data_IF_285954133510
#
_entry.id   IF_285954133510
#
_cell.length_a   1.000
_cell.length_b   1.000
_cell.length_c   1.000
_cell.angle_alpha   90.00
_cell.angle_beta   90.00
_cell.angle_gamma   90.00
#
_symmetry.space_group_name_H-M   'P 1'
#
loop_
_entity.id
_entity.type
_entity.pdbx_description
1 polymer ?
#
# COMPACT_ATOMS: atom_id res chain seq x y z
N UNK A 1 -12.75 32.46 -3.99
CA UNK A 1 -13.04 31.09 -3.66
C UNK A 1 -12.47 30.38 -4.68
N UNK A 2 -10.85 29.89 -4.81
CA UNK A 2 -10.80 28.69 -5.37
C UNK A 2 -11.19 27.79 -4.98
N UNK A 3 -12.03 26.99 -6.26
CA UNK A 3 -12.56 25.60 -6.11
C UNK A 3 -11.06 24.78 -6.33
N UNK A 4 -10.78 24.29 -4.71
CA UNK A 4 -9.53 23.25 -4.93
C UNK A 4 -9.72 22.28 -5.72
N UNK A 5 -8.43 22.11 -7.00
CA UNK A 5 -8.67 21.25 -7.89
C UNK A 5 -8.94 19.37 -7.78
N UNK A 6 -8.63 19.07 -6.40
CA UNK A 6 -8.90 17.48 -6.39
C UNK A 6 -10.35 17.18 -6.38
N UNK A 7 -11.52 18.21 -6.45
CA UNK A 7 -13.01 18.05 -6.34
C UNK A 7 -13.29 17.47 -8.08
N UNK A 8 -12.98 19.02 -9.12
CA UNK A 8 -13.23 18.63 -10.20
C UNK A 8 -12.31 17.63 -10.88
N UNK A 9 -11.66 16.32 -10.55
CA UNK A 9 -11.46 15.50 -11.28
C UNK A 9 -11.96 13.64 -11.71
N UNK A 10 -12.10 14.00 -9.33
CA UNK A 10 -12.03 12.62 -9.14
C UNK A 10 -13.85 12.69 -8.75
N UNK A 11 -14.48 12.11 -9.40
CA UNK A 11 -15.82 12.46 -8.74
C UNK A 11 -16.30 12.60 -7.26
N UNK A 12 -17.43 13.48 -6.89
CA UNK A 12 -17.58 13.36 -5.22
C UNK A 12 -17.66 12.24 -4.22
N UNK A 13 -18.08 10.83 -4.93
CA UNK A 13 -17.58 10.10 -4.25
C UNK A 13 -15.90 9.04 -4.09
N UNK A 14 -15.50 9.82 -4.63
CA UNK A 14 -13.93 9.28 -4.70
C UNK A 14 -12.96 9.05 -3.41
N UNK A 15 -12.95 10.40 -2.92
CA UNK A 15 -12.45 10.46 -1.77
C UNK A 15 -12.83 9.71 -0.74
N UNK A 16 -14.42 9.78 -0.73
CA UNK A 16 -14.48 8.29 0.23
C UNK A 16 -14.28 7.34 0.03
N UNK A 17 -14.50 6.87 -0.94
CA UNK A 17 -13.69 5.45 -1.75
C UNK A 17 -12.26 5.02 -1.74
N UNK A 18 -11.48 6.29 -1.41
CA UNK A 18 -10.27 5.88 -1.51
C UNK A 18 -9.96 6.01 0.09
N UNK A 19 -10.51 6.59 0.71
CA UNK A 19 -10.09 6.23 2.57
C UNK A 19 -10.71 4.91 2.72
N UNK A 20 -11.97 4.06 2.29
CA UNK A 20 -12.14 3.10 2.78
C UNK A 20 -11.16 1.93 2.44
N UNK A 21 -10.76 2.24 1.25
CA UNK A 21 -9.41 1.34 0.51
C UNK A 21 -7.94 1.63 1.28
N UNK A 22 -7.58 2.96 1.70
CA UNK A 22 -6.20 2.89 2.64
C UNK A 22 -6.54 2.50 4.14
N UNK A 23 -7.91 2.47 4.80
CA UNK A 23 -8.10 2.04 6.14
C UNK A 23 -8.24 0.37 6.31
N UNK A 24 -9.00 -0.18 5.05
CA UNK A 24 -8.43 -1.52 4.42
C UNK A 24 -7.38 -2.18 4.41
N UNK A 25 -6.48 -1.44 3.68
CA UNK A 25 -5.15 -1.70 3.45
C UNK A 25 -4.28 -1.78 4.94
N UNK A 26 -4.59 -0.68 5.59
CA UNK A 26 -3.79 -0.75 7.20
C UNK A 26 -4.29 -1.73 7.39
N UNK A 27 -5.54 -2.30 8.19
CA UNK A 27 -5.87 -3.08 8.50
C UNK A 27 -5.46 -4.42 8.07
N UNK A 28 -4.93 -4.67 6.86
CA UNK A 28 -4.77 -6.18 6.22
C UNK A 28 -3.10 -6.01 6.74
N UNK A 29 -2.42 -4.86 6.56
CA UNK A 29 -1.37 -4.61 7.43
C UNK A 29 -0.74 -5.22 8.37
N UNK A 30 -2.29 -4.64 9.50
CA UNK A 30 -1.35 -5.21 10.92
C UNK A 30 -2.08 -6.65 10.83
N UNK A 31 -3.13 -6.59 10.53
CA UNK A 31 -3.32 -8.44 10.24
C UNK A 31 -1.77 -9.01 10.11
N UNK A 32 -1.58 -8.84 9.02
CA UNK A 32 -0.59 -9.42 8.26
C UNK A 32 0.93 -9.21 9.51
N UNK A 33 1.33 -8.00 10.37
CA UNK A 33 2.03 -8.03 11.21
C UNK A 33 1.66 -9.23 12.47
N UNK A 34 0.56 -9.31 12.83
CA UNK A 34 0.08 -10.36 13.90
C UNK A 34 0.20 -11.87 13.63
N UNK A 35 0.10 -11.87 12.38
CA UNK A 35 -0.03 -13.48 11.74
C UNK A 35 1.70 -14.17 11.45
N UNK A 36 2.32 -13.05 11.32
CA UNK A 36 3.96 -12.96 10.68
C UNK A 36 4.27 -12.92 12.46
N UNK A 37 3.94 -12.36 13.49
CA UNK A 37 4.49 -12.48 14.88
C UNK A 37 4.11 -13.31 15.34
N UNK A 38 3.23 -14.01 15.11
CA UNK A 38 2.84 -15.03 16.09
C UNK A 38 3.28 -17.03 15.12
N UNK A 39 3.73 -16.71 13.79
CA UNK A 39 4.59 -17.46 13.15
C UNK A 39 5.51 -17.63 13.60
N UNK A 40 6.61 -16.30 13.62
CA UNK A 40 7.76 -16.55 14.48
C UNK A 40 7.86 -17.14 15.37
N UNK A 41 6.88 -16.61 16.39
CA UNK A 41 6.99 -17.06 17.84
C UNK A 41 6.60 -18.98 17.61
N UNK A 42 5.54 -19.36 17.10
CA UNK A 42 5.16 -21.26 17.45
C UNK A 42 5.82 -21.54 16.42
N UNK A 43 6.37 -21.15 15.19
CA UNK A 43 7.19 -22.01 14.14
C UNK A 43 9.20 -21.67 15.23
N UNK A 44 9.20 -21.29 15.54
CA UNK A 44 10.85 -20.46 16.07
C UNK A 44 11.53 -20.20 14.57
N UNK A 45 11.19 -19.67 13.56
CA UNK A 45 11.70 -19.59 12.26
C UNK A 45 11.73 -18.30 12.29
N UNK A 46 12.87 -17.33 11.90
CA UNK A 46 13.35 -15.87 11.61
C UNK A 46 12.79 -15.35 10.20
N UNK A 47 12.51 -16.51 9.68
CA UNK A 47 12.30 -16.11 8.17
C UNK A 47 11.01 -15.66 7.92
N UNK A 48 10.21 -15.47 8.72
CA UNK A 48 8.59 -14.87 9.00
C UNK A 48 8.94 -13.46 9.08
N UNK A 49 10.20 -13.34 9.67
CA UNK A 49 10.13 -11.44 9.70
C UNK A 49 9.88 -10.83 8.04
N UNK A 50 10.34 -11.24 7.03
CA UNK A 50 10.04 -10.73 5.89
C UNK A 50 8.37 -10.56 5.93
N UNK A 51 7.94 -11.12 6.10
CA UNK A 51 5.76 -11.41 6.36
C UNK A 51 6.02 -9.98 7.62
N UNK A 52 6.76 -10.18 8.40
CA UNK A 52 6.06 -8.48 9.48
C UNK A 52 6.20 -7.59 8.61
N UNK A 53 7.73 -7.41 8.12
CA UNK A 53 8.17 -6.37 7.47
C UNK A 53 7.70 -6.10 5.74
N UNK A 54 6.75 -6.89 5.38
CA UNK A 54 5.78 -6.73 4.43
C UNK A 54 3.94 -6.03 4.98
N UNK A 55 3.61 -6.77 6.67
CA UNK A 55 2.67 -5.42 6.65
C UNK A 55 3.16 -4.51 7.36
N UNK A 56 4.87 -4.23 8.00
CA UNK A 56 5.03 -2.87 8.34
C UNK A 56 5.02 -1.83 7.32
N UNK A 57 5.21 -2.30 6.15
CA UNK A 57 5.66 -1.48 4.82
C UNK A 57 4.07 -1.05 4.21
N UNK A 58 2.95 -1.98 4.60
CA UNK A 58 1.67 -1.64 4.52
C UNK A 58 1.42 -1.06 5.22
N UNK A 59 1.51 -0.37 6.40
CA UNK A 59 0.69 -0.07 7.05
C UNK A 59 1.09 1.59 6.93
N UNK A 60 2.53 1.33 6.65
CA UNK A 60 3.18 3.03 6.46
C UNK A 60 3.12 3.43 5.39
N UNK A 61 2.45 2.68 4.22
CA UNK A 61 1.72 2.91 2.81
C UNK A 61 0.82 3.62 3.11
N UNK A 62 -0.52 3.26 3.74
CA UNK A 62 -1.52 3.63 3.97
C UNK A 62 -1.69 4.81 4.38
N UNK A 63 -0.83 4.17 5.68
CA UNK A 63 -0.51 5.86 6.44
C UNK A 63 -0.16 7.43 5.75
N UNK A 64 0.96 6.95 4.92
CA UNK A 64 1.05 7.61 4.08
C UNK A 64 -0.10 8.25 3.05
N UNK A 65 -0.27 7.12 2.55
CA UNK A 65 -1.39 7.89 1.72
C UNK A 65 -2.71 8.44 2.50
N UNK A 66 -3.13 8.03 3.57
CA UNK A 66 -4.46 8.73 4.53
C UNK A 66 -3.51 10.29 4.94
N UNK A 67 -2.08 10.62 5.10
CA UNK A 67 -1.54 11.78 5.65
C UNK A 67 -2.00 12.44 4.26
N UNK A 68 -1.40 11.62 3.13
CA UNK A 68 -1.15 12.56 1.74
C UNK A 68 -2.49 13.38 1.22
N UNK A 69 -3.90 12.46 1.75
CA UNK A 69 -5.76 13.26 1.19
C UNK A 69 -5.85 14.51 2.15
N UNK A 70 -5.53 14.22 3.33
CA UNK A 70 -5.65 14.97 4.82
C UNK A 70 -4.74 16.29 4.61
N UNK A 71 -3.45 16.01 3.95
CA UNK A 71 -2.45 17.08 4.32
C UNK A 71 -2.59 18.00 2.89
N UNK A 72 -3.28 17.23 1.44
CA UNK A 72 -2.85 17.45 0.14
C UNK A 72 -1.77 17.71 -0.11
N UNK A 73 -0.82 17.12 0.26
CA UNK A 73 0.50 16.94 -0.02
C UNK A 73 1.36 15.50 -1.01
N UNK A 74 1.78 15.75 -2.28
CA UNK A 74 2.56 15.09 -3.34
C UNK A 74 3.34 14.61 -2.68
N UNK A 75 3.99 14.99 -2.22
CA UNK A 75 5.74 14.40 -1.19
C UNK A 75 5.17 13.06 -0.86
N UNK A 76 4.06 12.86 0.26
CA UNK A 76 3.33 11.86 0.89
C UNK A 76 2.78 10.91 -0.24
N UNK A 77 1.76 11.19 -1.07
CA UNK A 77 1.73 10.53 -2.04
C UNK A 77 2.91 9.29 -2.82
N UNK A 78 4.03 10.23 -3.14
CA UNK A 78 4.71 10.12 -3.42
C UNK A 78 5.85 9.15 -2.66
N UNK A 79 5.87 9.53 -0.96
CA UNK A 79 6.18 8.26 -0.02
C UNK A 79 5.23 6.50 -0.12
N UNK A 80 4.04 7.08 0.03
CA UNK A 80 2.83 6.11 -0.01
C UNK A 80 3.00 4.78 -1.70
N UNK A 81 3.66 5.22 -2.66
CA UNK A 81 4.50 4.91 -3.53
C UNK A 81 5.26 4.32 -3.50
N UNK A 82 6.55 4.58 -2.99
CA UNK A 82 7.75 4.22 -2.39
C UNK A 82 7.64 2.95 -1.10
N UNK A 83 6.63 3.42 -0.37
CA UNK A 83 6.04 1.98 0.71
C UNK A 83 5.52 1.27 0.32
N UNK A 84 4.30 1.46 -1.06
CA UNK A 84 3.78 0.18 -1.23
C UNK A 84 4.47 -0.66 -2.52
N UNK A 85 5.65 -0.15 -3.28
CA UNK A 85 6.47 -0.82 -3.65
C UNK A 85 7.38 -1.59 -2.48
N UNK A 86 7.86 -1.64 -1.49
CA UNK A 86 8.43 -1.66 -0.47
C UNK A 86 7.73 -3.40 0.00
N UNK A 87 6.34 -2.67 0.11
CA UNK A 87 5.70 -3.82 0.56
C UNK A 87 5.61 -5.15 -0.80
N UNK A 88 5.20 -4.76 -1.71
CA UNK A 88 5.16 -5.51 -2.89
C UNK A 88 6.48 -6.43 -2.84
N UNK A 89 8.11 -6.04 -2.55
CA UNK A 89 9.14 -6.50 -2.58
C UNK A 89 9.07 -7.62 -1.75
N UNK A 90 8.87 -7.11 -0.49
CA UNK A 90 8.64 -8.27 1.02
C UNK A 90 7.45 -9.35 0.39
N UNK A 91 6.21 -8.84 0.26
CA UNK A 91 5.58 -9.77 0.20
C UNK A 91 6.26 -10.68 -1.25
N UNK A 92 6.43 -10.58 -2.45
CA UNK A 92 7.11 -10.94 -3.59
C UNK A 92 8.10 -12.33 -2.49
N UNK A 93 9.18 -11.69 -2.36
CA UNK A 93 10.32 -12.82 -1.41
C UNK A 93 9.55 -14.23 -0.57
N UNK A 94 8.86 -13.49 0.07
CA UNK A 94 8.18 -14.00 1.40
C UNK A 94 7.09 -14.97 0.99
N UNK A 95 6.64 -15.06 -0.33
CA UNK A 95 5.62 -15.81 -0.81
C UNK A 95 6.58 -17.00 -1.22
N UNK A 96 7.38 -17.56 -1.49
CA UNK A 96 8.09 -18.78 -2.02
C UNK A 96 8.47 -19.73 -0.79
N UNK A 97 9.03 -18.75 0.16
CA UNK A 97 9.37 -18.89 1.57
C UNK A 97 8.42 -19.65 2.45
N UNK A 98 6.92 -19.06 2.71
CA UNK A 98 6.03 -19.88 2.96
C UNK A 98 5.43 -21.16 2.40
N UNK A 99 5.48 -20.81 1.00
CA UNK A 99 5.14 -21.84 0.61
C UNK A 99 5.93 -23.30 0.53
N UNK A 100 6.94 -22.98 0.87
CA UNK A 100 7.79 -24.53 1.34
C UNK A 100 7.88 -24.25 2.90
N UNK A 101 8.35 -23.83 4.12
CA UNK A 101 7.68 -23.91 4.82
C UNK A 101 5.90 -24.86 5.54
N UNK A 102 5.16 -24.41 4.28
CA UNK A 102 4.11 -24.46 4.40
C UNK A 102 3.98 -26.35 4.41
N UNK A 103 4.49 -26.78 3.26
CA UNK A 103 5.07 -27.65 2.26
C UNK A 103 5.60 -28.87 3.76
N UNK A 104 6.49 -28.05 4.19
CA UNK A 104 7.34 -28.95 5.59
C UNK A 104 6.72 -29.10 6.81
N UNK A 105 6.21 -28.50 7.30
CA UNK A 105 5.08 -28.45 8.51
C UNK A 105 4.23 -29.28 7.58
N UNK A 106 3.40 -29.13 6.86
CA UNK A 106 1.89 -30.31 6.33
C UNK A 106 2.55 -31.83 6.15
N UNK A 107 3.79 -31.89 6.22
CA UNK A 107 4.46 -33.41 5.86
C UNK A 107 4.85 -33.40 7.90
N UNK A 108 5.84 -32.84 8.34
CA UNK A 108 5.51 -33.00 9.78
C UNK A 108 4.41 -32.59 10.64
N UNK A 109 3.67 -33.55 10.77
CA UNK A 109 2.80 -33.67 11.84
C UNK A 109 2.78 -33.35 13.03
N UNK A 110 3.57 -32.84 13.13
CA UNK A 110 4.58 -31.74 14.78
C UNK A 110 3.58 -30.75 15.28
N UNK A 111 3.63 -30.27 14.19
CA UNK A 111 3.36 -28.32 13.68
C UNK A 111 2.14 -28.27 12.90
N UNK A 112 0.82 -27.63 13.38
CA UNK A 112 0.08 -26.81 12.44
C UNK A 112 0.31 -26.28 11.38
N UNK A 113 -0.11 -26.63 9.86
CA UNK A 113 0.49 -25.69 9.09
C UNK A 113 -0.67 -24.37 8.59
N UNK A 114 -1.55 -24.30 9.51
CA UNK A 114 -2.62 -23.33 9.33
C UNK A 114 -2.30 -22.38 9.39
N UNK A 115 -1.16 -21.46 10.16
CA UNK A 115 -0.75 -20.15 10.55
C UNK A 115 0.10 -20.25 9.36
N UNK A 116 0.96 -20.71 8.77
CA UNK A 116 1.39 -20.47 7.41
C UNK A 116 0.62 -20.10 6.04
N UNK A 117 -0.68 -20.97 6.17
CA UNK A 117 -1.41 -20.57 4.90
C UNK A 117 -2.09 -19.56 5.22
N UNK A 118 -2.34 -18.69 6.69
CA UNK A 118 -2.83 -17.25 6.98
C UNK A 118 -1.73 -16.42 5.91
N UNK A 119 -0.80 -16.42 7.04
CA UNK A 119 0.28 -16.27 6.98
C UNK A 119 0.52 -15.50 4.94
N UNK A 120 0.32 -16.95 3.92
CA UNK A 120 0.27 -16.60 2.82
C UNK A 120 -0.85 -15.57 2.10
N UNK A 121 -2.34 -16.56 2.77
CA UNK A 121 -3.60 -15.77 2.53
C UNK A 121 -3.22 -14.00 2.74
N UNK A 122 -2.66 -13.76 4.08
CA UNK A 122 -2.40 -12.47 4.42
C UNK A 122 -1.66 -11.77 3.07
N UNK A 123 -0.59 -11.92 2.93
CA UNK A 123 0.89 -11.94 1.82
C UNK A 123 0.09 -11.36 0.57
N UNK A 124 -0.95 -12.02 0.14
CA UNK A 124 -1.22 -12.50 -1.45
C UNK A 124 -2.18 -11.03 -1.23
N UNK A 125 -3.30 -10.33 -0.09
CA UNK A 125 -4.16 -9.92 -0.26
C UNK A 125 -3.22 -8.09 0.05
N UNK A 126 -1.88 -8.33 0.71
CA UNK A 126 -1.12 -7.07 1.07
C UNK A 126 -0.47 -6.64 0.05
N UNK A 127 -0.22 -7.75 -1.07
CA UNK A 127 0.37 -7.43 -2.40
C UNK A 127 -0.47 -7.37 -3.30
N UNK A 128 -1.75 -7.50 -3.65
CA UNK A 128 -2.97 -6.92 -4.64
C UNK A 128 -3.49 -5.37 -3.84
N UNK A 129 -3.22 -5.56 -2.35
CA UNK A 129 -3.45 -3.81 -1.74
C UNK A 129 -2.58 -2.98 -2.27
N UNK A 130 -1.29 -3.48 -2.23
CA UNK A 130 -0.19 -2.40 -2.60
C UNK A 130 -0.09 -2.21 -3.73
N UNK A 131 -0.25 -2.66 -5.03
CA UNK A 131 -0.01 -2.73 -6.49
C UNK A 131 -1.34 -2.05 -6.52
N UNK A 132 -2.66 -2.06 -6.21
CA UNK A 132 -3.76 -1.04 -6.54
C UNK A 132 -2.95 0.14 -6.10
N UNK A 133 -2.87 0.09 -4.68
CA UNK A 133 -2.10 1.76 -4.14
C UNK A 133 -1.41 2.22 -4.95
N UNK A 134 -0.53 1.37 -5.53
CA UNK A 134 0.86 2.19 -6.59
C UNK A 134 -0.37 2.58 -7.42
N UNK A 135 -0.97 2.14 -8.43
CA UNK A 135 -1.49 2.67 -9.45
C UNK A 135 -2.81 3.48 -9.22
N UNK A 136 -3.36 3.95 -8.45
CA UNK A 136 -4.07 4.74 -7.66
C UNK A 136 -3.28 6.07 -7.67
N UNK A 137 -2.31 5.69 -6.65
CA UNK A 137 -1.17 6.85 -6.06
C UNK A 137 -0.35 7.68 -7.01
N UNK A 138 0.05 6.96 -8.32
CA UNK A 138 0.86 7.18 -9.14
C UNK A 138 -0.23 8.18 -10.29
N UNK A 139 -1.95 7.27 -10.43
CA UNK A 139 -2.52 8.25 -11.45
C UNK A 139 -2.95 9.82 -10.59
N UNK A 140 -2.99 9.93 -9.20
CA UNK A 140 -3.22 11.29 -8.31
C UNK A 140 -2.16 12.32 -8.54
N UNK A 141 -0.51 11.39 -8.97
CA UNK A 141 0.95 12.71 -8.87
C UNK A 141 0.74 12.73 -10.41
N UNK A 142 0.17 12.24 -11.48
CA UNK A 142 0.36 12.27 -12.90
C UNK A 142 -0.68 13.38 -12.88
N UNK A 143 -2.48 13.13 -12.76
CA UNK A 143 -3.19 14.04 -13.12
C UNK A 143 -2.99 15.38 -12.22
N UNK A 144 -2.27 15.49 -11.04
CA UNK A 144 -1.29 16.79 -10.27
C UNK A 144 -0.79 17.37 -11.54
N UNK A 145 0.51 16.46 -11.76
CA UNK A 145 1.50 17.04 -12.35
C UNK A 145 0.65 17.54 -14.18
N UNK A 146 -0.28 17.13 -14.25
CA UNK A 146 -0.67 17.76 -16.07
C UNK A 146 -1.65 19.15 -15.42
N UNK A 147 -2.24 19.04 -14.57
CA UNK A 147 -3.25 20.28 -14.13
C UNK A 147 -2.11 21.18 -13.89
N UNK A 148 -0.85 21.33 -12.85
CA UNK A 148 0.00 22.22 -12.93
C UNK A 148 0.53 23.08 -14.38
N UNK A 149 1.03 22.27 -14.83
CA UNK A 149 1.52 22.35 -16.19
C UNK A 149 0.33 23.10 -17.03
N UNK A 150 -0.55 22.82 -17.03
CA UNK A 150 -1.74 23.49 -18.37
C UNK A 150 -2.19 25.24 -17.10
N UNK A 151 -1.91 25.07 -15.98
CA UNK A 151 -2.23 26.12 -15.17
C UNK A 151 -1.27 27.20 -15.50
N UNK A 152 0.25 27.12 -15.09
CA UNK A 152 1.37 27.88 -15.68
C UNK A 152 1.09 28.14 -17.09
N UNK A 153 0.70 27.20 -17.78
CA UNK A 153 0.30 27.48 -19.35
C UNK A 153 -0.61 28.58 -20.03
N UNK A 154 -1.61 28.98 -19.09
CA UNK A 154 -2.70 29.70 -19.12
C UNK A 154 -1.77 31.17 -18.29
N UNK A 155 -1.34 31.05 -17.28
CA UNK A 155 -0.91 32.29 -16.79
C UNK A 155 0.46 32.55 -17.78
N UNK A 156 1.00 31.85 -18.68
CA UNK A 156 1.98 32.47 -19.29
C UNK A 156 1.75 33.12 -20.33
N UNK A 157 0.68 32.80 -21.05
CA UNK A 157 -0.37 32.76 -22.37
C UNK A 157 -0.91 34.47 -22.02
N UNK A 158 -1.84 34.78 -20.91
CA UNK A 158 -2.25 35.84 -19.70
C UNK A 158 -0.83 36.79 -20.12
N UNK A 159 -0.10 37.04 -19.50
CA UNK A 159 1.19 37.52 -19.56
C UNK A 159 1.68 38.03 -20.65
N UNK A 160 1.52 37.35 -21.92
CA UNK A 160 2.01 37.67 -23.50
C UNK A 160 0.88 38.60 -24.05
N UNK A 161 -0.33 38.70 -23.85
CA UNK A 161 -1.92 39.61 -23.87
C UNK A 161 -1.57 40.81 -23.61
N UNK A 162 -0.95 40.98 -22.29
CA UNK A 162 -0.56 42.58 -21.65
C UNK A 162 0.64 42.80 -21.97
#
# INVERSE_FOLDING_TARGET
MEEQPSKVFLGPDLPGILLKFHLGFMSVGLLTIVLGGASIGYYEAYDFMDVVLAGGASLLAALCALLANKMNSLVLHAGSIATSAVALWFGYFSTPTCIVRAQVYYLDHTKLPALVVCDLLTLLVVMMMAALSLGVQTSVLWVSSKYRKEVRRREWDEQQLE
#
